data_IF_939002752795
#
_entry.id   IF_939002752795
#
_cell.length_a   1.000
_cell.length_b   1.000
_cell.length_c   1.000
_cell.angle_alpha   90.00
_cell.angle_beta   90.00
_cell.angle_gamma   90.00
#
_symmetry.space_group_name_H-M   'P 1'
#
loop_
_entity.id
_entity.type
_entity.pdbx_description
1 polymer ?
#
# COMPACT_ATOMS: atom_id res chain seq x y z
N UNK A 1 -4.42 10.84 30.32
CA UNK A 1 -4.09 11.10 29.01
C UNK A 1 -4.91 9.74 28.57
N UNK A 2 -6.37 9.95 27.49
CA UNK A 2 -7.04 8.96 26.88
C UNK A 2 -6.06 8.35 25.79
N UNK A 3 -5.24 6.73 25.89
CA UNK A 3 -5.30 6.12 24.67
C UNK A 3 -5.63 5.89 23.66
N UNK A 4 -5.67 6.18 22.79
CA UNK A 4 -6.70 6.30 21.65
C UNK A 4 -6.51 4.77 20.56
N UNK A 5 -7.65 4.19 20.09
CA UNK A 5 -7.52 2.64 19.71
C UNK A 5 -8.32 2.30 18.53
N UNK A 6 -8.18 1.61 17.78
CA UNK A 6 -8.39 0.27 16.80
C UNK A 6 -8.85 -1.05 16.75
N UNK A 7 -9.96 -1.33 15.75
CA UNK A 7 -10.44 -2.61 16.04
C UNK A 7 -10.57 -3.20 17.55
N UNK A 8 -11.54 -4.10 17.57
CA UNK A 8 -11.92 -4.53 18.76
C UNK A 8 -11.36 -5.79 19.36
N UNK A 9 -10.33 -5.87 20.05
CA UNK A 9 -9.92 -7.23 20.87
C UNK A 9 -10.92 -8.16 21.40
N UNK A 10 -10.92 -9.66 21.04
CA UNK A 10 -11.91 -9.67 22.18
C UNK A 10 -11.09 -9.64 23.80
N UNK A 11 -9.94 -10.01 24.17
CA UNK A 11 -9.41 -10.41 24.75
C UNK A 11 -8.14 -8.56 25.31
N UNK A 12 -6.95 -8.38 26.11
CA UNK A 12 -6.80 -6.95 26.32
C UNK A 12 -7.45 -5.90 26.60
N UNK A 13 -6.38 -5.11 26.74
CA UNK A 13 -6.82 -3.59 26.58
C UNK A 13 -6.64 -2.99 24.64
N UNK A 14 -6.92 -1.76 25.16
CA UNK A 14 -6.86 -0.99 23.80
C UNK A 14 -5.41 -0.22 23.67
N UNK A 15 -4.09 -0.93 24.04
CA UNK A 15 -3.28 -0.38 23.94
C UNK A 15 -2.67 -1.85 23.01
N UNK A 16 -3.14 -3.04 23.27
CA UNK A 16 -2.22 -3.90 22.58
C UNK A 16 -2.83 -3.92 20.69
N UNK A 17 -2.15 -4.77 20.28
CA UNK A 17 -1.69 -4.65 18.33
C UNK A 17 -1.33 -3.41 18.46
N UNK A 18 -0.75 -2.55 18.58
CA UNK A 18 -0.85 -1.03 17.94
C UNK A 18 1.02 -1.07 17.03
N UNK A 19 1.19 -2.36 17.12
CA UNK A 19 2.51 -2.06 15.93
C UNK A 19 2.41 -3.06 15.53
N UNK A 20 3.18 -3.49 14.33
CA UNK A 20 3.80 -4.12 13.39
C UNK A 20 3.64 -5.87 13.50
N UNK A 21 2.52 -6.63 13.50
CA UNK A 21 2.64 -7.58 13.68
C UNK A 21 3.56 -8.65 14.00
N UNK A 22 3.89 -9.59 14.41
CA UNK A 22 5.08 -10.41 14.13
C UNK A 22 4.85 -11.70 13.01
N UNK A 23 4.11 -11.98 12.87
CA UNK A 23 3.65 -12.72 11.54
C UNK A 23 4.07 -11.80 10.07
N UNK A 24 4.06 -10.68 10.39
CA UNK A 24 4.94 -9.76 9.13
C UNK A 24 3.39 -9.44 8.16
N UNK A 25 1.94 -9.55 8.86
CA UNK A 25 1.09 -8.60 7.79
C UNK A 25 1.21 -7.33 7.65
N UNK A 26 1.00 -6.47 6.53
CA UNK A 26 1.26 -5.81 5.95
C UNK A 26 0.83 -4.23 6.35
N UNK A 27 0.77 -4.14 7.42
CA UNK A 27 0.43 -3.28 8.76
C UNK A 27 0.06 -1.90 8.06
N UNK A 28 1.74 -1.59 7.86
CA UNK A 28 2.17 -0.27 7.00
C UNK A 28 1.14 0.04 5.70
N UNK A 29 0.26 -0.84 5.30
CA UNK A 29 -0.46 0.21 3.87
C UNK A 29 -1.79 0.20 4.11
N UNK A 30 -1.89 0.17 5.62
CA UNK A 30 -3.34 1.23 6.31
C UNK A 30 -3.44 1.96 6.23
N UNK A 31 -4.18 2.90 5.80
CA UNK A 31 -4.64 4.21 6.25
C UNK A 31 -5.80 4.60 7.08
N UNK A 32 -5.76 5.90 7.59
CA UNK A 32 -6.95 6.64 8.04
C UNK A 32 -7.06 7.65 7.00
N UNK A 33 -8.35 7.47 6.46
CA UNK A 33 -8.92 8.61 5.57
C UNK A 33 -9.49 9.58 6.22
N UNK A 34 -8.91 11.22 6.42
CA UNK A 34 -9.22 12.11 7.32
C UNK A 34 -8.43 13.22 6.43
N UNK A 35 -9.12 14.76 7.14
CA UNK A 35 -8.33 16.02 6.56
C UNK A 35 -6.99 16.30 7.01
N UNK A 36 -6.84 17.51 6.57
CA UNK A 36 -5.21 17.37 7.30
C UNK A 36 -4.93 17.53 8.45
N UNK A 37 -3.91 17.43 8.84
CA UNK A 37 -4.13 17.09 10.67
C UNK A 37 -4.81 16.49 11.41
N UNK A 38 -5.68 15.26 10.72
CA UNK A 38 -5.84 14.29 11.43
C UNK A 38 -7.24 14.63 11.38
N UNK A 39 -8.20 15.55 11.54
CA UNK A 39 -9.58 15.88 12.25
C UNK A 39 -10.00 15.05 10.64
N UNK A 40 -11.65 14.86 10.86
CA UNK A 40 -12.75 14.46 10.02
C UNK A 40 -12.96 13.24 9.70
N UNK A 41 -11.96 12.02 10.03
CA UNK A 41 -12.10 10.94 10.08
C UNK A 41 -13.32 10.39 9.71
N UNK A 42 -13.06 9.95 8.62
CA UNK A 42 -14.64 8.72 7.48
C UNK A 42 -13.93 7.60 7.70
N UNK A 43 -13.13 6.99 7.89
CA UNK A 43 -12.74 5.46 7.35
C UNK A 43 -11.36 5.34 7.22
N UNK A 44 -10.86 4.02 6.99
CA UNK A 44 -9.87 3.39 6.84
C UNK A 44 -9.74 2.96 5.06
N UNK A 45 -8.28 3.25 4.90
CA UNK A 45 -8.06 2.56 3.20
C UNK A 45 -6.62 1.73 3.16
N UNK A 46 -6.45 1.26 2.34
CA UNK A 46 -5.32 0.15 1.69
C UNK A 46 -4.76 0.61 0.64
N UNK A 47 -3.60 1.08 0.71
CA UNK A 47 -2.57 0.91 -0.12
C UNK A 47 -2.31 -0.05 -0.76
N UNK A 48 -2.59 0.13 -2.31
CA UNK A 48 -2.13 -0.81 -3.24
C UNK A 48 -1.07 -1.17 -3.83
N UNK A 49 -0.82 -0.18 -4.82
CA UNK A 49 0.58 0.02 -5.65
C UNK A 49 0.70 1.58 -6.30
N UNK A 50 1.81 2.35 -5.71
CA UNK A 50 2.07 4.02 -6.30
C UNK A 50 1.19 5.03 -5.92
N UNK A 51 0.43 5.16 -6.06
CA UNK A 51 -0.44 6.47 -5.65
C UNK A 51 -1.49 5.85 -5.39
N UNK A 52 -2.14 4.75 -5.54
CA UNK A 52 -3.67 4.20 -5.32
C UNK A 52 -3.32 3.46 -4.24
N UNK A 53 -5.12 3.51 -3.84
CA UNK A 53 -5.56 3.17 -3.00
C UNK A 53 -6.75 2.42 -2.67
N UNK A 54 -7.65 1.45 -1.96
CA UNK A 54 -8.56 1.18 -1.92
C UNK A 54 -9.33 1.33 -0.61
N UNK A 55 -10.90 2.06 -0.58
CA UNK A 55 -11.58 2.39 0.86
C UNK A 55 -13.17 1.84 0.42
N UNK A 56 -13.59 1.90 1.28
CA UNK A 56 -15.20 1.58 1.01
C UNK A 56 -15.78 3.00 0.23
N UNK A 57 -16.48 2.58 -0.47
CA UNK A 57 -17.41 3.09 -1.37
C UNK A 57 -18.47 4.34 -0.45
N UNK A 58 -18.95 4.11 0.77
CA UNK A 58 -19.62 5.30 1.20
C UNK A 58 -18.15 6.10 2.72
N UNK A 59 -17.53 5.66 2.38
CA UNK A 59 -16.38 6.43 3.36
C UNK A 59 -16.33 7.57 2.08
N UNK A 60 -16.33 8.74 3.11
CA UNK A 60 -16.51 10.25 2.89
C UNK A 60 -15.16 10.77 2.16
N UNK A 61 -14.87 11.23 0.87
CA UNK A 61 -13.77 11.82 0.43
C UNK A 61 -13.45 12.63 1.31
N UNK A 62 -12.50 12.36 1.74
CA UNK A 62 -11.15 13.28 2.74
C UNK A 62 -10.53 14.07 2.28
N UNK A 63 -9.76 14.95 2.00
CA UNK A 63 -8.95 15.65 1.93
C UNK A 63 -6.84 14.76 1.85
N UNK A 64 -6.98 13.87 2.84
CA UNK A 64 -5.98 13.15 3.21
C UNK A 64 -6.30 12.02 3.62
N UNK A 65 -4.89 11.07 3.67
CA UNK A 65 -4.97 10.13 4.33
C UNK A 65 -3.64 10.06 5.37
N UNK A 66 -3.29 8.95 6.12
CA UNK A 66 -2.51 9.27 6.79
C UNK A 66 -2.02 7.45 7.40
N UNK A 67 -1.03 6.97 7.31
CA UNK A 67 -0.31 5.71 7.73
C UNK A 67 -0.26 5.69 9.03
N UNK A 68 0.40 6.34 9.78
CA UNK A 68 0.98 6.71 10.91
C UNK A 68 0.22 7.59 12.01
N UNK A 69 -0.46 8.46 11.65
CA UNK A 69 -1.25 9.38 12.22
C UNK A 69 -0.56 10.82 12.46
N UNK A 70 0.93 11.16 11.93
CA UNK A 70 1.97 11.92 11.94
C UNK A 70 1.47 12.49 10.62
N UNK A 71 1.83 11.93 9.56
CA UNK A 71 2.61 12.45 8.57
C UNK A 71 1.06 12.27 7.58
N UNK A 72 0.60 13.07 6.45
CA UNK A 72 -0.39 13.46 5.94
C UNK A 72 -0.51 13.48 4.72
N UNK A 73 -0.75 12.41 3.69
CA UNK A 73 -0.85 12.00 2.41
C UNK A 73 -1.99 13.17 1.63
N UNK A 74 -2.09 13.74 0.92
CA UNK A 74 -2.66 14.27 0.37
C UNK A 74 -3.91 13.66 -1.19
N UNK A 75 -5.13 13.62 -0.95
CA UNK A 75 -5.83 13.51 -1.74
C UNK A 75 -5.70 13.55 -3.11
N UNK A 76 -5.41 13.28 -4.24
CA UNK A 76 -5.85 13.63 -5.95
C UNK A 76 -7.44 13.68 -6.01
N UNK A 77 -7.61 15.46 -6.01
CA UNK A 77 -8.94 15.73 -6.00
C UNK A 77 -9.36 16.05 -7.28
N UNK A 78 -8.37 15.80 -8.66
CA UNK A 78 -8.49 16.04 -9.82
C UNK A 78 -9.17 14.42 -10.66
N UNK A 79 -8.66 13.16 -9.38
CA UNK A 79 -8.80 11.93 -10.08
C UNK A 79 -10.46 11.79 -9.16
N UNK A 80 -11.08 11.26 -10.12
CA UNK A 80 -12.80 11.09 -9.90
C UNK A 80 -12.58 9.16 -9.51
N UNK A 81 -12.96 9.39 -7.97
CA UNK A 81 -12.62 7.75 -7.85
C UNK A 81 -13.45 6.70 -8.30
N UNK A 82 -13.14 5.45 -8.56
CA UNK A 82 -13.53 4.48 -9.47
C UNK A 82 -14.15 3.82 -8.31
N UNK A 83 -15.39 3.21 -8.99
CA UNK A 83 -16.45 2.28 -7.60
C UNK A 83 -16.62 1.17 -8.91
N UNK A 84 -16.21 -0.26 -8.29
CA UNK A 84 -16.58 -1.41 -8.63
C UNK A 84 -17.95 -1.45 -9.40
N UNK A 85 -18.46 -1.60 -10.12
CA UNK A 85 -19.97 -1.68 -10.57
C UNK A 85 -20.56 -1.42 -9.32
N UNK A 86 -21.81 -2.22 -8.66
CA UNK A 86 -22.50 -1.47 -7.21
C UNK A 86 -21.57 -2.05 -5.70
N UNK A 87 -20.64 -2.40 -5.90
CA UNK A 87 -20.00 -2.71 -4.47
C UNK A 87 -19.64 -1.34 -3.50
N UNK A 88 -19.51 -2.09 -2.64
CA UNK A 88 -19.20 -1.24 -1.30
C UNK A 88 -17.74 -0.93 -1.54
N UNK A 89 -16.86 -0.36 -2.68
CA UNK A 89 -15.62 -0.56 -2.73
C UNK A 89 -15.25 0.51 -3.90
N UNK A 90 -14.39 1.09 -3.31
CA UNK A 90 -13.60 2.28 -4.84
C UNK A 90 -12.06 2.46 -4.50
N UNK A 91 -11.50 3.04 -5.67
CA UNK A 91 -10.43 2.83 -6.07
C UNK A 91 -10.38 4.90 -5.50
N UNK A 92 -9.22 5.10 -4.66
CA UNK A 92 -8.69 6.69 -4.54
C UNK A 92 -7.62 6.64 -5.48
N UNK A 93 -6.49 8.11 -5.35
CA UNK A 93 -5.54 8.58 -5.83
C UNK A 93 -4.94 9.51 -4.99
N UNK A 94 -3.91 9.20 -4.06
CA UNK A 94 -2.74 10.27 -4.24
C UNK A 94 -2.09 11.15 -4.68
N UNK A 95 -1.31 12.48 -4.65
CA UNK A 95 -1.10 13.26 -5.14
C UNK A 95 0.56 13.02 -5.44
N UNK A 96 0.87 12.22 -4.10
CA UNK A 96 2.29 11.62 -4.16
C UNK A 96 2.24 10.04 -3.85
N UNK A 97 3.25 9.18 -3.96
CA UNK A 97 3.49 7.73 -3.57
C UNK A 97 3.73 8.32 -2.13
N UNK A 98 3.47 7.14 -1.18
CA UNK A 98 3.68 6.79 -0.17
C UNK A 98 4.93 5.86 0.02
N UNK A 99 5.38 5.70 -1.36
CA UNK A 99 6.64 5.08 -0.93
C UNK A 99 6.66 3.54 -0.39
N UNK A 100 5.61 3.11 -0.37
CA UNK A 100 5.01 1.77 0.45
C UNK A 100 5.06 0.53 -0.67
N UNK A 101 5.41 -0.91 -0.01
CA UNK A 101 5.18 -1.88 -0.82
C UNK A 101 4.25 -2.35 -1.59
N UNK A 102 4.02 -2.60 -2.53
CA UNK A 102 2.47 -3.28 -3.08
C UNK A 102 1.82 -4.40 -2.38
N UNK A 103 0.79 -3.76 -1.98
CA UNK A 103 0.20 -4.97 -1.60
C UNK A 103 -1.05 -5.62 -2.43
N UNK A 104 -0.77 -6.93 -2.56
CA UNK A 104 -0.67 -8.47 -3.15
C UNK A 104 -2.37 -8.54 -3.10
N UNK A 105 -2.83 -8.63 -4.38
CA UNK A 105 -4.51 -8.98 -3.91
C UNK A 105 -4.67 -10.81 -4.10
N UNK A 106 -5.62 -11.32 -3.75
CA UNK A 106 -6.05 -12.34 -3.78
C UNK A 106 -7.20 -12.47 -4.69
N UNK A 107 -6.73 -13.06 -5.46
CA UNK A 107 -7.18 -13.70 -7.14
C UNK A 107 -7.71 -15.75 -6.65
N UNK A 108 -7.53 -16.20 -6.30
CA UNK A 108 -8.32 -17.56 -5.84
C UNK A 108 -9.56 -17.19 -5.55
N UNK A 109 -10.13 -18.45 -5.64
CA UNK A 109 -11.05 -18.91 -4.56
C UNK A 109 -10.94 -19.22 -3.36
N UNK A 110 -11.63 -18.87 -1.97
CA UNK A 110 -11.27 -19.16 -0.87
C UNK A 110 -11.90 -20.21 -0.43
N UNK A 111 -12.67 -20.92 -1.01
CA UNK A 111 -13.71 -22.23 -0.94
C UNK A 111 -14.87 -21.44 0.49
N UNK A 112 -15.33 -22.93 1.22
CA UNK A 112 -15.80 -22.53 2.46
C UNK A 112 -15.54 -23.02 3.21
N UNK A 113 -14.36 -23.15 3.46
CA UNK A 113 -13.00 -23.69 4.45
C UNK A 113 -13.11 -22.60 5.63
N UNK A 114 -13.11 -22.51 6.87
CA UNK A 114 -12.39 -21.86 7.60
C UNK A 114 -10.74 -21.56 7.34
N UNK A 115 -10.44 -20.13 7.29
CA UNK A 115 -9.00 -19.58 6.71
C UNK A 115 -8.91 -18.77 7.66
N UNK A 116 -7.81 -18.86 8.70
CA UNK A 116 -6.93 -17.98 9.16
C UNK A 116 -7.15 -16.36 8.84
N UNK A 117 -7.37 -15.15 9.06
CA UNK A 117 -6.58 -13.76 8.52
C UNK A 117 -6.60 -12.79 9.33
N UNK A 118 -6.10 -12.11 9.19
CA UNK A 118 -5.47 -10.49 10.05
C UNK A 118 -6.37 -9.69 9.64
N UNK A 119 -7.16 -8.64 10.19
CA UNK A 119 -7.52 -7.53 10.14
C UNK A 119 -6.71 -6.28 10.22
N UNK A 120 -6.73 -5.52 9.85
CA UNK A 120 -5.63 -4.12 10.09
C UNK A 120 -6.38 -3.01 9.58
N UNK A 121 -7.07 -1.85 10.74
CA UNK A 121 -7.78 -0.64 10.48
C UNK A 121 -7.41 0.55 11.64
N UNK A 122 -8.09 1.33 11.44
CA UNK A 122 -7.94 2.72 11.81
C UNK A 122 -9.30 2.80 12.48
N UNK A 123 -10.19 1.68 12.94
CA UNK A 123 -11.56 2.57 13.84
C UNK A 123 -11.35 2.51 15.13
N UNK A 124 -12.37 2.74 16.06
CA UNK A 124 -12.24 3.21 17.67
C UNK A 124 -12.20 1.82 18.45
N UNK A 125 -11.75 2.41 19.61
CA UNK A 125 -11.35 1.38 20.23
C UNK A 125 -12.36 0.81 21.05
N UNK A 126 -12.61 -0.11 22.54
CA UNK A 126 -13.01 0.19 23.67
C UNK A 126 -13.72 1.15 24.29
N UNK A 127 -14.71 1.13 24.59
CA UNK A 127 -15.17 1.85 25.96
C UNK A 127 -14.03 1.65 27.12
N UNK A 128 -13.93 2.16 28.05
CA UNK A 128 -12.94 1.61 29.56
C UNK A 128 -14.15 1.11 30.01
N UNK A 129 -16.01 1.68 30.20
CA UNK A 129 -16.71 1.39 30.92
C UNK A 129 -17.47 0.12 30.85
N UNK A 130 -17.01 -0.93 29.83
CA UNK A 130 -17.90 -2.15 29.84
C UNK A 130 -17.99 -2.97 30.69
N UNK A 131 -18.87 -3.93 31.56
CA UNK A 131 -19.36 -4.55 32.51
C UNK A 131 -19.35 -5.93 31.63
N UNK A 132 -18.16 -6.78 31.95
CA UNK A 132 -18.27 -7.58 31.70
C UNK A 132 -18.87 -8.73 33.10
N UNK A 133 -20.18 -8.75 32.55
CA UNK A 133 -21.73 -8.62 33.61
C UNK A 133 -21.65 -10.53 33.27
N UNK A 134 -20.68 -11.14 34.68
CA UNK A 134 -20.40 -12.43 34.59
C UNK A 134 -22.00 -13.47 33.89
N UNK A 135 -21.40 -14.90 34.09
CA UNK A 135 -22.25 -16.06 33.46
C UNK A 135 -23.75 -15.93 33.03
N UNK A 136 -23.95 -15.89 32.16
CA UNK A 136 -25.89 -16.01 30.86
C UNK A 136 -25.96 -14.84 30.93
N UNK A 137 -24.79 -13.28 30.74
CA UNK A 137 -25.22 -11.99 30.06
C UNK A 137 -24.17 -12.08 29.10
N UNK A 138 -24.96 -11.81 27.87
CA UNK A 138 -24.02 -11.36 26.61
C UNK A 138 -23.02 -9.81 26.65
N UNK A 139 -21.88 -10.60 26.79
CA UNK A 139 -20.75 -9.71 26.83
C UNK A 139 -20.61 -8.53 25.79
N UNK A 140 -20.80 -7.19 25.70
CA UNK A 140 -21.14 -6.38 24.58
C UNK A 140 -19.88 -6.02 25.25
N UNK A 141 -19.02 -5.61 23.82
CA UNK A 141 -18.13 -4.35 23.81
C UNK A 141 -18.55 -3.40 23.34
N UNK A 142 -18.42 -1.89 23.99
CA UNK A 142 -18.86 -0.86 23.73
C UNK A 142 -18.28 -0.31 23.08
N UNK A 143 -18.30 0.55 22.03
CA UNK A 143 -17.04 1.13 20.79
C UNK A 143 -16.79 2.69 21.85
N UNK A 144 -15.55 3.06 21.74
CA UNK A 144 -15.12 4.35 22.08
C UNK A 144 -15.48 5.39 21.00
N UNK A 145 -15.60 6.47 21.80
CA UNK A 145 -15.61 7.47 20.59
C UNK A 145 -13.96 8.03 19.72
N UNK A 146 -14.17 9.43 18.92
CA UNK A 146 -12.91 9.37 18.07
C UNK A 146 -11.86 9.48 18.80
N UNK A 147 -11.81 9.65 20.55
CA UNK A 147 -10.19 10.41 20.69
C UNK A 147 -9.73 8.45 21.11
N UNK A 148 -10.58 7.40 20.64
CA UNK A 148 -10.05 6.34 21.02
C UNK A 148 -9.34 5.87 19.13
N UNK A 149 -9.57 6.34 18.54
CA UNK A 149 -8.56 5.85 16.94
C UNK A 149 -7.55 6.02 16.99
N UNK A 150 -7.22 4.84 16.48
CA UNK A 150 -5.57 4.30 16.58
C UNK A 150 -5.38 3.01 14.82
N UNK A 151 -4.55 2.97 14.59
CA UNK A 151 -4.23 1.67 14.13
C UNK A 151 -3.61 0.29 14.56
N UNK A 152 -4.43 -0.54 14.97
CA UNK A 152 -4.29 -2.24 15.31
C UNK A 152 -5.14 -3.26 14.14
N UNK A 153 -4.12 -4.18 14.67
CA UNK A 153 -4.49 -5.38 14.33
C UNK A 153 -5.23 -6.75 14.73
N UNK A 154 -5.87 -7.41 14.35
CA UNK A 154 -6.48 -8.52 15.25
C UNK A 154 -6.28 -10.09 13.85
N UNK A 155 -6.41 -11.21 14.94
CA UNK A 155 -6.76 -12.27 14.00
C UNK A 155 -8.67 -12.54 14.21
N UNK A 156 -8.92 -13.37 12.94
CA UNK A 156 -9.86 -13.50 12.76
C UNK A 156 -10.30 -14.95 11.74
N UNK A 157 -11.27 -15.77 12.14
CA UNK A 157 -11.29 -16.81 10.33
C UNK A 157 -12.41 -16.47 9.50
N UNK A 158 -12.24 -16.94 8.28
CA UNK A 158 -13.26 -16.38 7.04
C UNK A 158 -14.21 -17.59 7.90
N UNK A 159 -15.38 -17.29 8.24
CA UNK A 159 -16.38 -18.63 8.08
C UNK A 159 -17.41 -18.85 7.13
N UNK A 160 -17.45 -17.81 6.41
CA UNK A 160 -18.45 -17.53 5.30
C UNK A 160 -18.22 -16.86 4.38
N UNK A 161 -18.87 -17.07 3.32
CA UNK A 161 -18.51 -16.04 1.65
C UNK A 161 -20.45 -16.08 1.21
N UNK A 162 -20.64 -15.49 0.50
CA UNK A 162 -21.71 -14.94 -0.34
C UNK A 162 -21.53 -13.77 -1.20
N UNK A 163 -23.02 -13.47 -1.98
CA UNK A 163 -23.48 -12.46 -2.64
C UNK A 163 -24.46 -12.02 -2.40
N UNK A 164 -24.60 -11.01 -2.30
CA UNK A 164 -25.69 -9.75 -2.35
C UNK A 164 -25.86 -8.58 -1.71
N UNK A 165 -26.99 -8.07 -1.78
CA UNK A 165 -26.97 -6.98 -0.95
C UNK A 165 -26.92 -6.97 0.74
N UNK A 166 -25.82 -6.14 1.02
CA UNK A 166 -25.37 -6.49 2.43
C UNK A 166 -25.95 -5.03 2.94
N UNK A 167 -25.90 -3.95 2.30
CA UNK A 167 -26.08 -2.45 2.91
C UNK A 167 -27.02 -2.00 1.59
N UNK A 168 -27.94 -0.90 1.65
CA UNK A 168 -29.07 -0.50 0.59
C UNK A 168 -28.09 -0.13 -0.45
N UNK A 169 -28.64 -0.22 -1.47
CA UNK A 169 -27.87 -0.40 -2.57
C UNK A 169 -26.99 -0.51 -3.48
N UNK A 170 -26.25 -1.51 -2.48
CA UNK A 170 -25.07 -2.05 -2.39
C UNK A 170 -25.26 -3.83 -2.37
N UNK A 171 -24.55 -4.30 -3.84
CA UNK A 171 -24.56 -5.75 -4.58
C UNK A 171 -23.04 -6.29 -4.27
N UNK A 172 -22.94 -7.24 -3.80
CA UNK A 172 -21.27 -7.63 -4.25
C UNK A 172 -20.94 -8.82 -3.35
N UNK A 173 -19.77 -9.58 -3.47
CA UNK A 173 -19.61 -11.06 -3.28
C UNK A 173 -19.03 -10.46 -1.74
N UNK A 174 -19.46 -11.27 -0.91
CA UNK A 174 -18.30 -10.38 0.61
C UNK A 174 -17.58 -12.08 1.53
N UNK A 175 -17.15 -11.49 2.56
CA UNK A 175 -16.58 -12.30 3.26
C UNK A 175 -16.94 -12.16 4.39
N UNK A 176 -17.45 -13.41 5.35
CA UNK A 176 -18.05 -12.79 6.98
C UNK A 176 -16.61 -13.64 7.90
N UNK A 177 -16.44 -12.89 8.95
CA UNK A 177 -15.69 -13.08 9.94
C UNK A 177 -16.84 -12.75 10.97
N UNK A 178 -16.87 -13.89 12.35
CA UNK A 178 -17.68 -13.13 13.40
C UNK A 178 -16.30 -13.18 14.60
N UNK A 179 -16.52 -12.18 15.67
CA UNK A 179 -15.72 -12.19 16.85
C UNK A 179 -16.50 -13.60 17.98
N UNK A 180 -15.59 -14.52 17.88
CA UNK A 180 -15.73 -15.47 18.64
C UNK A 180 -15.11 -15.44 20.13
N UNK A 181 -15.54 -16.14 21.26
CA UNK A 181 -15.07 -15.89 22.61
C UNK A 181 -14.20 -17.17 22.87
N UNK A 182 -12.74 -16.76 23.33
CA UNK A 182 -11.82 -17.84 23.35
C UNK A 182 -11.24 -18.70 22.09
N UNK A 183 -11.18 -17.58 20.89
CA UNK A 183 -10.57 -18.05 19.76
C UNK A 183 -9.44 -17.74 19.52
N UNK A 184 -8.77 -16.92 20.61
CA UNK A 184 -7.21 -16.48 20.89
C UNK A 184 -7.33 -14.75 21.22
N UNK A 185 -5.87 -14.54 21.78
CA UNK A 185 -6.07 -13.30 21.94
C UNK A 185 -6.12 -11.55 21.58
N UNK A 186 -5.33 -12.25 20.48
CA UNK A 186 -5.83 -11.50 18.98
C UNK A 186 -7.21 -11.65 18.64
N UNK A 187 -8.00 -12.62 18.60
CA UNK A 187 -9.48 -12.21 18.14
C UNK A 187 -10.01 -11.11 18.25
N UNK A 188 -10.41 -10.66 16.65
CA UNK A 188 -10.87 -9.11 16.92
C UNK A 188 -12.07 -9.00 16.09
N UNK A 189 -13.17 -8.08 15.96
CA UNK A 189 -13.95 -7.46 14.78
C UNK A 189 -13.46 -6.46 14.91
N UNK A 190 -13.56 -5.79 13.15
CA UNK A 190 -14.33 -4.39 12.86
C UNK A 190 -15.19 -3.28 13.84
N UNK A 191 -14.78 -2.39 13.59
CA UNK A 191 -15.39 -1.24 14.59
C UNK A 191 -15.81 -0.04 13.43
N UNK A 192 -16.39 1.08 14.36
CA UNK A 192 -16.87 2.63 13.62
C UNK A 192 -15.70 3.08 12.99
N UNK A 193 -15.49 3.37 11.52
CA UNK A 193 -13.99 3.96 11.07
C UNK A 193 -13.28 2.86 10.68
N UNK A 194 -13.57 1.27 10.70
CA UNK A 194 -13.04 0.58 9.82
C UNK A 194 -13.59 0.16 8.53
N UNK A 195 -14.38 0.39 8.31
CA UNK A 195 -14.84 1.06 6.95
C UNK A 195 -13.74 1.04 5.87
N UNK A 196 -13.03 0.48 5.25
CA UNK A 196 -11.80 0.40 4.20
C UNK A 196 -10.76 0.37 4.26
N UNK A 197 -10.46 -0.73 5.82
CA UNK A 197 -9.75 -1.30 6.11
C UNK A 197 -9.31 -2.86 5.56
N UNK A 198 -8.22 -3.59 6.03
CA UNK A 198 -7.69 -4.55 5.18
C UNK A 198 -7.91 -6.03 5.51
N UNK A 199 -8.43 -7.08 5.24
CA UNK A 199 -8.46 -8.06 5.70
C UNK A 199 -7.49 -9.04 4.68
N UNK A 200 -6.32 -9.58 5.58
CA UNK A 200 -5.58 -10.35 4.80
C UNK A 200 -5.19 -11.58 5.28
N UNK A 201 -4.74 -12.30 4.15
CA UNK A 201 -4.26 -13.82 4.37
C UNK A 201 -2.68 -14.04 3.86
N UNK A 202 -1.71 -14.84 4.62
CA UNK A 202 -0.97 -15.45 4.49
C UNK A 202 -0.91 -16.74 3.26
N UNK A 203 -0.47 -16.33 2.25
CA UNK A 203 -0.60 -17.50 1.02
C UNK A 203 1.06 -17.84 0.13
N UNK A 204 1.54 -18.92 0.38
CA UNK A 204 2.72 -19.16 0.08
C UNK A 204 4.10 -18.17 0.52
N UNK A 205 4.23 -17.93 1.82
CA UNK A 205 4.85 -16.83 2.05
C UNK A 205 4.56 -15.52 2.11
N UNK A 206 3.53 -14.97 0.97
CA UNK A 206 3.31 -14.17 0.64
C UNK A 206 1.82 -13.43 1.48
N UNK A 207 1.62 -12.07 2.35
CA UNK A 207 0.24 -11.55 2.47
C UNK A 207 -0.28 -10.94 1.48
N UNK A 208 -1.86 -11.20 1.59
CA UNK A 208 -2.32 -11.17 0.33
C UNK A 208 -3.71 -10.02 0.96
N UNK A 209 -4.47 -9.16 0.50
CA UNK A 209 -6.01 -9.12 0.57
C UNK A 209 -7.03 -9.24 -0.05
N UNK A 210 -7.29 -10.07 1.19
CA UNK A 210 -8.55 -11.33 0.63
C UNK A 210 -9.85 -10.13 0.72
N UNK A 211 -10.23 -9.40 1.29
CA UNK A 211 -11.29 -8.46 1.87
C UNK A 211 -11.24 -7.42 2.13
N UNK A 212 -12.17 -6.26 2.17
CA UNK A 212 -12.21 -4.93 2.64
C UNK A 212 -13.32 -4.60 3.17
N UNK A 213 -13.26 -3.99 4.80
CA UNK A 213 -14.21 -3.92 5.57
C UNK A 213 -15.47 -3.03 4.67
N UNK A 214 -16.50 -3.49 4.65
CA UNK A 214 -17.64 -2.94 4.82
C UNK A 214 -18.97 -2.36 5.29
N UNK A 215 -19.23 -3.15 6.01
CA UNK A 215 -20.19 -3.47 6.94
C UNK A 215 -20.26 -4.11 8.32
N UNK A 216 -20.75 -4.07 9.26
CA UNK A 216 -20.79 -4.90 10.48
C UNK A 216 -22.20 -5.08 10.78
N UNK A 217 -23.22 -5.86 10.49
CA UNK A 217 -24.21 -6.11 11.33
C UNK A 217 -24.58 -6.52 12.93
N UNK A 218 -25.37 -5.17 13.39
CA UNK A 218 -26.17 -5.97 14.75
C UNK A 218 -27.16 -6.15 14.50
N UNK A 219 -27.04 -7.25 15.60
CA UNK A 219 -28.46 -8.33 15.17
C UNK A 219 -30.02 -7.77 15.98
N UNK A 220 -29.85 -6.66 17.12
CA UNK A 220 -30.96 -6.20 17.89
C UNK A 220 -30.94 -4.79 17.33
N UNK A 221 -30.71 -4.27 16.31
CA UNK A 221 -31.51 -2.85 15.65
C UNK A 221 -30.64 -1.76 16.25
N UNK A 222 -30.82 -0.58 15.14
CA UNK A 222 -29.81 0.45 14.79
C UNK A 222 -29.67 1.20 16.46
N UNK A 223 -29.67 0.95 17.55
CA UNK A 223 -29.38 1.58 19.03
C UNK A 223 -28.20 1.21 19.15
N UNK A 224 -27.50 -0.50 18.63
CA UNK A 224 -26.35 -0.78 19.25
C UNK A 224 -25.33 -1.01 18.27
N UNK A 225 -25.18 0.54 17.22
CA UNK A 225 -24.13 0.39 16.46
C UNK A 225 -22.82 0.74 16.53
N UNK A 226 -22.87 0.58 17.98
CA UNK A 226 -21.59 1.00 18.97
C UNK A 226 -21.18 0.34 19.77
N UNK A 227 -21.85 -1.34 19.77
CA UNK A 227 -21.45 -2.24 20.49
C UNK A 227 -21.04 -3.34 19.57
N UNK A 228 -20.58 -4.48 20.02
CA UNK A 228 -19.83 -5.43 18.89
C UNK A 228 -19.94 -6.70 20.24
N UNK A 229 -21.01 -7.24 20.04
CA UNK A 229 -21.50 -9.26 20.82
C UNK A 229 -20.11 -10.34 20.28
N UNK A 230 -19.75 -10.85 20.96
CA UNK A 230 -19.38 -12.41 20.31
C UNK A 230 -20.31 -13.56 20.27
N UNK A 231 -19.77 -14.45 19.81
CA UNK A 231 -20.27 -15.32 19.76
C UNK A 231 -19.71 -16.66 20.59
N UNK A 232 -21.22 -17.06 21.30
CA UNK A 232 -20.73 -18.00 22.40
C UNK A 232 -21.39 -19.78 21.96
N UNK A 233 -20.66 -20.47 21.29
CA UNK A 233 -20.85 -21.95 20.99
C UNK A 233 -21.54 -22.06 22.13
N UNK A 234 -20.85 -22.15 23.48
CA UNK A 234 -21.62 -23.05 24.43
C UNK A 234 -22.83 -22.96 25.10
N UNK A 235 -23.30 -22.07 24.61
CA UNK A 235 -24.68 -21.74 25.07
C UNK A 235 -25.77 -21.98 23.69
N UNK A 236 -25.32 -22.32 22.47
CA UNK A 236 -26.59 -22.90 21.76
C UNK A 236 -27.60 -21.82 21.66
N UNK A 237 -26.89 -20.47 21.71
CA UNK A 237 -28.00 -19.25 21.02
C UNK A 237 -27.43 -18.90 20.43
N UNK A 238 -28.50 -19.32 18.23
CA UNK A 238 -27.67 -19.08 17.62
C UNK A 238 -28.05 -17.27 16.86
N UNK A 239 -28.49 -16.59 18.11
CA UNK A 239 -29.40 -15.52 17.02
C UNK A 239 -28.28 -14.23 17.76
N UNK A 240 -27.15 -14.11 18.36
CA UNK A 240 -26.46 -12.78 17.96
C UNK A 240 -25.33 -13.01 18.11
N UNK A 241 -24.51 -13.00 16.70
CA UNK A 241 -23.18 -12.79 16.73
C UNK A 241 -23.42 -11.90 15.86
N UNK A 242 -22.69 -10.35 16.07
CA UNK A 242 -22.00 -9.77 14.73
C UNK A 242 -21.99 -9.93 13.67
N UNK A 243 -21.71 -9.66 12.36
CA UNK A 243 -21.03 -10.45 11.33
C UNK A 243 -19.98 -9.13 10.84
N UNK A 244 -18.84 -8.98 10.71
CA UNK A 244 -18.38 -8.43 9.97
C UNK A 244 -17.92 -8.99 8.30
N UNK A 245 -18.74 -7.97 7.27
CA UNK A 245 -18.98 -8.47 5.96
C UNK A 245 -17.50 -7.78 5.29
N UNK A 246 -16.94 -8.15 4.44
CA UNK A 246 -15.47 -7.34 3.30
C UNK A 246 -16.20 -7.77 1.88
N UNK A 247 -15.69 -6.94 1.46
CA UNK A 247 -15.99 -6.87 0.01
C UNK A 247 -14.88 -8.32 -0.51
N UNK A 248 -15.18 -9.17 -0.96
CA UNK A 248 -14.60 -10.07 -1.22
C UNK A 248 -13.35 -9.85 -2.55
N UNK A 249 -12.34 -9.41 -2.60
CA UNK A 249 -11.55 -9.17 -3.21
C UNK A 249 -11.14 -9.75 -4.69
N UNK A 250 -11.20 -11.44 -4.13
CA UNK A 250 -10.72 -12.53 -5.67
C UNK A 250 -12.08 -12.02 -6.82
N UNK A 251 -12.95 -11.10 -6.30
CA UNK A 251 -13.96 -11.27 -7.54
C UNK A 251 -13.99 -10.08 -7.92
N UNK A 252 -12.82 -9.16 -7.33
CA UNK A 252 -12.74 -7.91 -8.50
C UNK A 252 -11.33 -7.72 -8.56
N UNK A 253 -10.47 -8.45 -8.54
CA UNK A 253 -8.61 -8.59 -8.55
C UNK A 253 -8.71 -8.13 -10.11
N UNK A 254 -8.95 -8.69 -10.69
CA UNK A 254 -8.96 -8.36 -12.32
C UNK A 254 -9.26 -6.51 -13.10
N UNK A 255 -10.00 -6.32 -12.12
CA UNK A 255 -10.65 -4.98 -12.66
C UNK A 255 -10.05 -4.02 -11.23
N UNK A 256 -9.88 -4.11 -10.49
CA UNK A 256 -8.69 -3.53 -9.46
C UNK A 256 -7.67 -3.12 -10.51
N UNK A 257 -6.87 -4.22 -10.57
CA UNK A 257 -5.50 -4.70 -11.60
C UNK A 257 -5.76 -3.65 -12.81
N UNK A 258 -6.93 -3.69 -13.31
CA UNK A 258 -6.89 -3.20 -14.65
C UNK A 258 -7.24 -1.44 -14.25
N UNK A 259 -7.82 -0.80 -13.44
CA UNK A 259 -8.11 0.02 -13.39
C UNK A 259 -6.70 0.94 -12.40
N UNK A 260 -5.60 0.52 -12.49
CA UNK A 260 -4.27 1.29 -11.36
C UNK A 260 -3.17 0.64 -12.80
N UNK A 261 -2.97 1.94 -13.22
CA UNK A 261 -2.29 1.73 -14.08
C UNK A 261 -0.41 1.17 -13.77
N UNK A 262 -0.04 0.19 -14.60
CA UNK A 262 1.42 -0.64 -14.21
C UNK A 262 2.71 0.53 -14.63
N UNK A 263 2.86 1.22 -13.40
CA UNK A 263 3.83 2.05 -13.30
C UNK A 263 5.26 1.70 -13.14
N UNK A 264 5.35 0.13 -13.05
CA UNK A 264 6.71 -0.30 -13.58
C UNK A 264 6.81 -0.17 -15.34
N UNK A 265 5.93 0.17 -16.49
CA UNK A 265 6.50 0.39 -17.41
C UNK A 265 6.36 1.87 -18.04
N UNK A 266 6.87 1.77 -18.87
CA UNK A 266 6.97 3.76 -19.09
C UNK A 266 5.93 4.24 -19.85
N UNK A 267 4.88 3.56 -20.45
CA UNK A 267 2.90 3.89 -20.99
C UNK A 267 2.68 3.67 -19.58
N UNK A 268 2.42 2.75 -18.38
CA UNK A 268 1.94 3.42 -17.33
C UNK A 268 2.21 4.25 -16.27
N UNK A 269 3.64 4.38 -16.43
CA UNK A 269 4.09 5.72 -15.43
C UNK A 269 3.84 7.47 -15.99
N UNK A 270 3.28 7.37 -17.39
CA UNK A 270 3.31 8.75 -18.58
C UNK A 270 1.33 8.25 -17.95
N UNK A 271 0.91 7.54 -17.97
CA UNK A 271 -0.95 7.50 -17.50
C UNK A 271 -0.99 7.91 -15.91
N UNK A 272 -0.25 7.49 -15.13
CA UNK A 272 -0.11 7.87 -13.96
C UNK A 272 0.07 9.70 -13.86
N UNK A 273 1.21 9.78 -14.15
CA UNK A 273 1.30 11.63 -14.03
C UNK A 273 0.51 11.94 -15.09
N UNK A 274 -0.26 11.21 -15.71
CA UNK A 274 -1.18 12.12 -16.89
C UNK A 274 -0.23 13.00 -18.00
N UNK A 275 0.27 12.79 -18.35
CA UNK A 275 1.34 13.00 -19.89
C UNK A 275 0.54 12.49 -21.07
N UNK A 276 0.18 13.13 -21.71
CA UNK A 276 -0.10 13.30 -23.06
C UNK A 276 -0.06 13.96 -23.65
N UNK A 277 -0.35 13.77 -25.35
CA UNK A 277 0.22 14.64 -26.31
C UNK A 277 2.16 14.63 -26.79
N UNK A 278 2.57 16.22 -26.39
CA UNK A 278 3.62 16.79 -27.05
C UNK A 278 4.32 15.91 -25.67
N UNK A 279 3.93 15.96 -24.24
CA UNK A 279 4.16 15.76 -22.56
C UNK A 279 4.74 14.49 -22.81
N UNK A 280 4.15 13.84 -23.81
CA UNK A 280 4.34 11.98 -23.29
C UNK A 280 5.40 11.28 -24.21
N UNK A 281 6.30 12.76 -25.17
CA UNK A 281 7.23 12.37 -25.58
C UNK A 281 8.91 12.10 -24.83
N UNK A 282 9.17 11.30 -25.48
CA UNK A 282 10.94 10.66 -24.37
C UNK A 282 11.41 11.90 -24.51
N UNK A 283 11.78 12.80 -24.85
CA UNK A 283 12.95 14.02 -24.82
C UNK A 283 11.76 15.30 -23.85
N UNK A 284 10.48 15.32 -23.90
CA UNK A 284 10.15 16.07 -23.15
C UNK A 284 10.61 16.62 -21.86
N UNK A 285 10.17 17.77 -20.93
CA UNK A 285 10.61 18.72 -19.98
C UNK A 285 9.34 18.74 -19.49
N UNK A 286 8.79 18.32 -18.56
CA UNK A 286 7.54 19.22 -18.49
C UNK A 286 7.69 20.11 -17.01
N UNK A 287 8.79 20.39 -16.68
CA UNK A 287 8.74 21.08 -15.10
C UNK A 287 10.48 22.02 -15.47
N UNK A 288 11.00 21.73 -16.51
CA UNK A 288 11.86 22.52 -17.22
C UNK A 288 13.40 22.68 -16.31
N UNK A 289 13.71 21.46 -15.72
CA UNK A 289 14.54 20.73 -14.71
C UNK A 289 15.66 20.46 -15.37
N UNK A 290 15.74 20.07 -16.85
CA UNK A 290 16.61 19.58 -18.17
C UNK A 290 16.67 17.90 -17.97
N UNK A 291 16.02 17.37 -17.10
CA UNK A 291 15.94 16.00 -17.03
C UNK A 291 14.33 15.48 -18.22
N UNK A 292 14.47 14.82 -19.06
CA UNK A 292 13.87 14.20 -19.74
C UNK A 292 12.56 12.93 -19.05
N UNK A 293 11.31 12.66 -19.49
CA UNK A 293 10.41 12.19 -19.36
C UNK A 293 11.11 10.66 -19.33
N UNK A 294 11.79 9.84 -20.14
CA UNK A 294 12.19 8.95 -20.21
C UNK A 294 13.43 8.80 -18.68
N UNK A 295 14.29 9.51 -18.75
CA UNK A 295 15.05 9.56 -17.75
C UNK A 295 14.51 9.84 -16.49
N UNK A 296 13.80 10.71 -16.32
CA UNK A 296 12.71 11.00 -14.90
C UNK A 296 12.37 9.02 -14.83
N UNK A 297 11.41 8.56 -16.03
CA UNK A 297 11.32 7.14 -15.53
C UNK A 297 11.68 6.44 -15.00
N UNK A 298 13.24 6.24 -15.78
CA UNK A 298 14.31 5.47 -15.63
C UNK A 298 15.12 5.59 -14.26
N UNK A 299 14.90 6.75 -13.80
CA UNK A 299 15.88 7.40 -12.56
C UNK A 299 15.01 7.52 -11.26
N UNK A 300 13.65 7.70 -11.58
CA UNK A 300 12.66 7.71 -10.61
C UNK A 300 12.36 8.67 -9.82
N UNK A 301 11.82 9.79 -11.14
CA UNK A 301 11.56 11.02 -10.73
C UNK A 301 10.42 11.55 -10.74
N UNK A 302 10.00 12.30 -10.90
CA UNK A 302 8.51 13.19 -10.88
C UNK A 302 8.49 13.94 -11.75
N UNK A 303 7.65 13.84 -13.04
CA UNK A 303 8.16 14.48 -14.63
C UNK A 303 7.34 16.11 -13.98
N UNK A 304 7.23 17.02 -12.78
CA UNK A 304 6.12 17.64 -12.65
C UNK A 304 7.02 18.34 -11.35
N UNK A 305 8.55 17.88 -10.75
CA UNK A 305 9.12 18.62 -9.44
C UNK A 305 10.59 18.33 -10.03
N UNK A 306 11.03 19.44 -9.67
CA UNK A 306 12.48 19.91 -10.25
C UNK A 306 13.13 19.03 -9.35
N UNK A 307 13.57 17.81 -9.62
CA UNK A 307 14.64 16.53 -8.63
C UNK A 307 16.02 15.94 -9.27
N UNK A 308 16.57 16.68 -9.53
CA UNK A 308 18.07 16.71 -9.86
C UNK A 308 18.89 15.91 -9.21
N UNK A 309 18.73 15.23 -7.97
CA UNK A 309 18.92 14.69 -7.26
C UNK A 309 19.10 13.52 -7.58
N UNK A 310 18.05 13.01 -8.76
CA UNK A 310 18.07 11.39 -9.67
C UNK A 310 19.36 10.89 -10.43
N UNK A 311 19.82 12.11 -10.70
CA UNK A 311 21.20 11.95 -11.49
C UNK A 311 22.22 11.30 -11.25
N UNK A 312 22.70 10.28 -12.40
CA UNK A 312 23.79 9.29 -11.70
C UNK A 312 24.94 10.21 -11.18
N UNK A 313 25.68 9.44 -9.94
CA UNK A 313 26.55 10.12 -9.77
C UNK A 313 28.01 9.53 -10.02
N UNK A 314 29.10 9.90 -9.94
CA UNK A 314 30.53 9.55 -10.06
C UNK A 314 31.38 9.96 -9.42
N UNK A 315 32.54 8.46 -9.06
CA UNK A 315 33.52 9.06 -8.10
C UNK A 315 34.47 8.30 -8.63
N UNK A 316 36.22 8.78 -8.31
CA UNK A 316 37.28 8.03 -8.24
C UNK A 316 37.53 7.18 -7.28
N UNK A 317 37.56 5.77 -7.66
CA UNK A 317 37.96 4.44 -6.49
C UNK A 317 39.67 4.26 -6.65
N UNK A 318 39.79 3.96 -5.51
CA UNK A 318 41.44 3.56 -5.42
C UNK A 318 40.97 1.69 -5.56
N UNK A 319 42.24 1.36 -6.56
CA UNK A 319 42.19 -0.11 -6.11
C UNK A 319 43.41 -0.73 -6.67
N UNK A 320 43.99 -1.46 -6.23
CA UNK A 320 45.31 -2.26 -6.24
C UNK A 320 46.96 -0.42 -6.74
N UNK A 321 46.30 0.20 -6.20
CA UNK A 321 47.24 1.59 -6.50
C UNK A 321 46.85 2.54 -7.67
N UNK A 322 45.62 1.67 -8.19
CA UNK A 322 45.05 2.79 -9.28
C UNK A 322 44.09 3.27 -9.56
N UNK A 323 43.50 4.41 -9.81
CA UNK A 323 42.26 5.04 -9.49
C UNK A 323 41.33 4.81 -10.89
N UNK A 324 40.20 4.65 -10.35
CA UNK A 324 38.80 3.93 -11.82
C UNK A 324 37.99 5.08 -11.66
N UNK A 325 37.59 5.85 -12.31
CA UNK A 325 36.41 6.19 -12.69
C UNK A 325 35.17 5.29 -12.45
N UNK A 326 34.12 5.32 -11.51
CA UNK A 326 33.06 4.80 -11.20
C UNK A 326 31.75 5.51 -11.44
N UNK A 327 30.47 5.34 -11.98
CA UNK A 327 29.55 5.68 -12.05
C UNK A 327 28.47 4.89 -11.53
N UNK A 328 27.61 5.31 -10.40
CA UNK A 328 26.72 5.00 -9.77
C UNK A 328 24.89 5.16 -10.61
N UNK A 329 24.18 4.28 -10.50
CA UNK A 329 22.83 4.78 -11.47
C UNK A 329 21.70 4.17 -10.32
N UNK A 330 21.32 4.81 -9.43
CA UNK A 330 19.89 4.70 -8.81
C UNK A 330 18.55 4.76 -9.44
N UNK A 331 18.12 3.61 -9.45
CA UNK A 331 16.96 3.58 -10.12
C UNK A 331 15.69 2.48 -9.64
N UNK A 332 14.74 2.67 -9.51
CA UNK A 332 13.38 2.00 -9.04
C UNK A 332 13.87 0.78 -9.33
N UNK A 333 13.28 -0.33 -8.51
CA UNK A 333 13.31 -2.07 -8.62
C UNK A 333 12.25 -2.03 -9.64
N UNK A 334 12.14 -3.04 -10.57
CA UNK A 334 11.47 -3.92 -11.13
C UNK A 334 10.96 -2.92 -12.46
N UNK A 335 11.47 -2.13 -12.87
CA UNK A 335 11.12 -1.30 -14.42
C UNK A 335 11.00 -2.02 -15.44
N UNK A 336 10.14 -1.99 -16.04
CA UNK A 336 10.35 -2.84 -17.60
C UNK A 336 10.46 -1.93 -18.79
N UNK A 337 11.10 -2.63 -19.55
CA UNK A 337 11.46 -1.77 -21.20
C UNK A 337 11.79 -0.99 -21.38
N UNK A 338 13.17 -0.66 -20.30
CA UNK A 338 14.18 0.28 -20.22
C UNK A 338 15.50 -0.68 -20.32
N UNK A 339 16.36 -0.43 -21.01
CA UNK A 339 17.81 -0.16 -20.82
C UNK A 339 18.94 0.40 -20.29
N UNK A 340 19.63 0.30 -19.53
CA UNK A 340 20.81 1.52 -19.17
C UNK A 340 22.22 0.98 -19.87
N UNK A 341 22.91 1.79 -20.59
CA UNK A 341 24.23 1.09 -21.81
C UNK A 341 25.41 2.27 -21.13
N UNK A 342 26.42 1.98 -20.01
CA UNK A 342 27.60 2.70 -19.85
C UNK A 342 27.84 3.37 -20.62
N UNK A 343 28.40 4.29 -21.13
CA UNK A 343 29.81 4.43 -21.97
C UNK A 343 30.47 5.57 -21.19
N UNK A 344 32.12 5.27 -22.09
CA UNK A 344 33.07 5.92 -21.86
C UNK A 344 33.89 6.62 -23.04
N UNK A 345 34.24 7.41 -22.48
CA UNK A 345 35.09 8.08 -23.59
C UNK A 345 36.33 9.07 -22.83
N UNK A 346 37.57 9.64 -23.70
CA UNK A 346 38.40 10.75 -23.44
C UNK A 346 38.09 11.70 -24.21
N UNK A 347 37.33 11.92 -24.56
CA UNK A 347 36.85 13.47 -25.45
C UNK A 347 35.38 13.59 -26.24
N UNK A 348 34.70 14.44 -24.94
CA UNK A 348 33.08 14.10 -24.94
C UNK A 348 32.56 14.67 -26.36
N UNK A 349 33.36 15.11 -27.50
CA UNK A 349 32.28 15.36 -28.49
C UNK A 349 32.29 13.80 -29.11
N UNK A 350 32.81 12.54 -29.20
CA UNK A 350 32.99 11.43 -29.17
C UNK A 350 32.45 10.62 -28.72
N UNK A 351 31.52 9.93 -28.35
CA UNK A 351 31.49 9.01 -28.02
C UNK A 351 31.22 7.14 -28.71
N UNK A 352 31.81 6.45 -28.58
CA UNK A 352 32.03 4.95 -29.25
C UNK A 352 30.67 4.16 -28.75
N UNK A 353 30.35 3.96 -29.94
CA UNK A 353 29.37 2.67 -29.81
C UNK A 353 29.98 1.15 -29.24
N UNK A 354 29.44 1.11 -28.02
CA UNK A 354 30.27 -0.54 -27.63
C UNK A 354 30.90 -0.20 -26.13
N UNK A 355 30.70 -0.75 -25.05
CA UNK A 355 31.26 -0.62 -24.05
C UNK A 355 32.79 -1.38 -23.72
N UNK A 356 33.39 -0.73 -24.92
CA UNK A 356 34.40 -1.47 -24.74
C UNK A 356 35.55 -1.41 -23.49
N UNK A 357 35.49 -0.16 -22.91
CA UNK A 357 36.61 0.57 -21.30
C UNK A 357 35.73 0.26 -20.28
N UNK A 358 34.30 -0.79 -20.46
CA UNK A 358 33.42 -1.29 -19.00
C UNK A 358 34.08 -2.49 -18.68
N UNK A 359 34.89 -2.72 -17.06
CA UNK A 359 34.91 -3.69 -16.60
C UNK A 359 34.01 -4.76 -16.14
N UNK A 360 32.60 -4.20 -15.79
CA UNK A 360 31.25 -4.94 -16.05
C UNK A 360 30.19 -4.23 -16.26
N UNK A 361 29.97 -4.25 -17.67
CA UNK A 361 28.70 -3.62 -18.59
C UNK A 361 26.84 -4.04 -17.81
N UNK A 362 26.79 -5.10 -16.99
CA UNK A 362 26.20 -5.73 -16.67
C UNK A 362 25.94 -5.91 -15.16
N UNK A 363 26.44 -4.78 -14.29
CA UNK A 363 26.61 -4.94 -12.66
C UNK A 363 25.18 -5.43 -11.47
N UNK A 364 25.95 -6.21 -11.10
CA UNK A 364 24.27 -6.81 -10.24
C UNK A 364 24.08 -5.84 -9.58
N UNK A 365 22.39 -5.20 -9.01
CA UNK A 365 22.07 -4.57 -8.41
C UNK A 365 22.43 -4.65 -6.97
N UNK A 366 22.66 -3.17 -6.17
CA UNK A 366 22.70 -3.68 -4.69
C UNK A 366 21.13 -2.87 -4.42
N UNK A 367 20.29 -3.38 -3.88
CA UNK A 367 19.35 -3.07 -3.08
C UNK A 367 19.38 -2.05 -2.37
N UNK A 368 18.87 -0.75 -2.36
CA UNK A 368 18.82 0.12 -1.46
C UNK A 368 17.58 0.19 0.09
N UNK A 369 16.91 -1.16 0.03
CA UNK A 369 15.99 -0.91 0.94
C UNK A 369 15.02 0.07 0.77
N UNK A 370 14.78 1.00 0.01
CA UNK A 370 13.99 2.09 -0.15
C UNK A 370 13.45 1.88 -1.29
N UNK A 371 13.02 0.63 -2.20
CA UNK A 371 12.51 0.34 -3.43
C UNK A 371 13.32 0.54 -4.57
N UNK A 372 14.48 1.22 -4.42
CA UNK A 372 15.41 1.06 -5.36
C UNK A 372 16.44 0.62 -5.15
N UNK A 373 17.23 0.35 -6.42
CA UNK A 373 18.43 -0.27 -6.11
C UNK A 373 19.33 0.54 -7.56
N UNK A 374 20.99 0.36 -6.82
CA UNK A 374 21.79 0.74 -7.14
C UNK A 374 22.99 -0.07 -8.18
N UNK A 375 23.09 0.36 -9.66
CA UNK A 375 24.07 -0.27 -10.69
C UNK A 375 25.43 0.55 -10.23
N UNK A 376 26.37 -0.40 -10.61
CA UNK A 376 27.82 0.61 -10.24
C UNK A 376 28.83 0.43 -11.48
N UNK A 377 28.75 0.84 -12.39
CA UNK A 377 29.61 0.51 -13.66
C UNK A 377 31.06 1.61 -13.13
N UNK A 378 32.13 0.52 -13.90
CA UNK A 378 33.14 0.73 -13.41
C UNK A 378 34.30 1.08 -14.98
N UNK A 379 34.55 1.93 -15.12
CA UNK A 379 35.45 2.13 -16.30
C UNK A 379 36.92 1.26 -15.97
N UNK A 380 37.37 0.34 -17.21
CA UNK A 380 38.43 -1.21 -16.94
C UNK A 380 39.59 -0.55 -17.32
N UNK A 381 39.96 0.84 -17.67
CA UNK A 381 41.45 0.91 -17.28
C UNK A 381 41.63 2.72 -16.57
N UNK A 382 42.28 2.00 -15.69
CA UNK A 382 42.62 3.23 -14.58
C UNK A 382 42.74 4.98 -15.22
N UNK A 383 42.60 5.69 -14.52
CA UNK A 383 43.06 7.18 -15.10
C UNK A 383 44.40 7.52 -13.89
N UNK A 384 45.37 8.04 -15.51
CA UNK A 384 46.21 8.50 -14.98
C UNK A 384 46.27 10.09 -14.81
N UNK A 385 47.13 10.57 -13.78
CA UNK A 385 46.95 11.74 -13.08
C UNK A 385 46.85 12.98 -14.47
N UNK A 386 47.25 12.87 -15.40
CA UNK A 386 47.03 13.37 -16.80
C UNK A 386 45.89 13.20 -17.61
N UNK A 387 45.40 12.01 -17.12
CA UNK A 387 44.17 11.84 -17.96
C UNK A 387 42.62 11.97 -17.94
N UNK A 388 42.06 12.43 -19.80
CA UNK A 388 40.85 13.55 -19.54
C UNK A 388 39.90 11.74 -19.54
N UNK A 389 38.77 11.45 -18.30
CA UNK A 389 37.83 10.62 -18.54
C UNK A 389 36.86 10.43 -18.56
N UNK A 390 35.65 10.61 -19.15
CA UNK A 390 34.58 10.56 -18.80
C UNK A 390 33.54 9.52 -18.69
N UNK A 391 32.77 9.15 -18.49
CA UNK A 391 31.82 8.19 -18.13
C UNK A 391 30.01 8.42 -18.21
N UNK A 392 28.98 7.80 -18.57
CA UNK A 392 27.95 8.37 -18.99
C UNK A 392 26.77 6.88 -18.90
N UNK A 393 25.56 7.45 -18.45
CA UNK A 393 24.82 5.76 -18.89
C UNK A 393 23.37 6.55 -20.14
N UNK A 394 23.81 5.70 -21.15
CA UNK A 394 22.23 5.82 -22.26
C UNK A 394 21.52 5.14 -21.65
N UNK A 395 20.50 6.11 -21.75
CA UNK A 395 18.82 5.02 -21.09
C UNK A 395 18.08 5.51 -22.42
N UNK A 396 17.40 4.15 -22.81
CA UNK A 396 16.61 3.39 -24.18
C UNK A 396 15.15 2.78 -23.29
N UNK A 397 14.48 3.11 -23.96
CA UNK A 397 13.01 1.89 -24.02
C UNK A 397 13.86 0.64 -24.89
N UNK A 398 13.69 -0.57 -24.32
CA UNK A 398 13.73 -1.85 -25.35
C UNK A 398 12.34 -2.26 -25.82
N UNK A 399 12.16 -2.63 -26.75
CA UNK A 399 10.77 -3.31 -27.50
C UNK A 399 10.24 -4.48 -26.91
#
# INVERSE_FOLDING_TARGET
MSTAHAVILYSGDNSANQTVPASGAPFESVARVCNNGGGGTSGSAVHIRGKYMLTANHVSNRSHVTFDGSTYWGRDTAFTPIQFGTTDMKLIKLVNSPGLPTTELFSDNIGDTLVAATLIGWGVGRDTGVNDSGAGSTNIWQWGNTGTLEKRWGTNTISASGSGEVTTGTNYDYLITYLERNAGINEAAATLYDSGSGLYLEQNGSWKLVGLTAAITSINGPTEQEQTNPYNSTFGIFNSRDRNYFVRISSYASAIEAAIPDTDTYAGWKTDHSLYGADADNTADTDDDGISQLHEFALGGDPNENDLSILPTHSLVEDGGSSYLELNVTRPIGLQGISYTPRTTTDLSNWPVGSIDIANPNPTPVNNLDSTETLTYRRSQAVAAADKAFIRVEISETP
#
